data_IF_812449677353
#
_entry.id   IF_812449677353
#
_cell.length_a   1.000
_cell.length_b   1.000
_cell.length_c   1.000
_cell.angle_alpha   90.00
_cell.angle_beta   90.00
_cell.angle_gamma   90.00
#
_symmetry.space_group_name_H-M   'P 1'
#
loop_
_entity.id
_entity.type
_entity.pdbx_description
1 polymer ?
#
# COMPACT_ATOMS: atom_id res chain seq x y z
N UNK A 1 13.42 12.00 4.18
CA UNK A 1 14.80 13.02 3.56
C UNK A 1 16.51 12.68 4.89
N UNK A 2 16.47 11.89 6.15
CA UNK A 2 16.97 11.70 7.10
C UNK A 2 17.55 10.34 6.18
N UNK A 3 16.82 9.69 6.69
CA UNK A 3 16.92 8.13 5.96
C UNK A 3 17.30 7.77 4.57
N UNK A 4 16.92 8.52 3.76
CA UNK A 4 17.38 8.21 2.46
C UNK A 4 18.56 7.63 1.62
N UNK A 5 19.66 7.76 2.58
CA UNK A 5 20.81 7.46 2.37
C UNK A 5 21.12 6.17 2.56
N UNK A 6 20.13 5.61 3.60
CA UNK A 6 20.48 4.34 3.59
C UNK A 6 19.50 3.07 3.00
N UNK A 7 18.83 3.65 2.54
CA UNK A 7 17.56 3.05 1.51
C UNK A 7 18.27 2.63 0.36
N UNK A 8 18.12 0.98 -0.08
CA UNK A 8 18.58 1.24 -1.30
C UNK A 8 17.34 0.76 -2.23
N UNK A 9 17.59 1.39 -3.53
CA UNK A 9 16.24 0.32 -4.56
C UNK A 9 16.22 -0.98 -4.88
N UNK A 10 15.43 -1.81 -4.63
CA UNK A 10 14.84 -3.09 -4.43
C UNK A 10 13.54 -3.58 -5.49
N UNK A 11 13.51 -4.41 -6.38
CA UNK A 11 12.25 -5.17 -6.93
C UNK A 11 11.78 -6.38 -6.15
N UNK A 12 10.58 -6.55 -6.10
CA UNK A 12 9.86 -7.52 -5.07
C UNK A 12 10.32 -9.20 -5.37
N UNK A 13 10.46 -8.91 -6.85
CA UNK A 13 11.13 -10.49 -7.29
C UNK A 13 12.33 -10.46 -6.38
N UNK A 14 13.38 -9.74 -5.50
CA UNK A 14 14.72 -10.04 -4.70
C UNK A 14 13.73 -11.13 -3.61
N UNK A 15 13.01 -11.26 -3.31
CA UNK A 15 12.11 -11.92 -2.14
C UNK A 15 11.28 -12.90 -2.49
N UNK A 16 11.72 -13.30 -3.75
CA UNK A 16 10.75 -14.54 -4.55
C UNK A 16 11.06 -16.05 -3.21
N UNK A 17 10.14 -16.44 -3.21
CA UNK A 17 9.92 -17.62 -2.17
C UNK A 17 10.12 -17.77 -0.81
N UNK A 18 10.02 -16.36 -0.38
CA UNK A 18 10.45 -15.68 0.83
C UNK A 18 9.08 -15.31 1.35
N UNK A 19 7.97 -15.56 2.71
CA UNK A 19 7.12 -14.95 3.44
C UNK A 19 7.62 -13.18 3.65
N UNK A 20 6.81 -12.47 3.02
CA UNK A 20 7.09 -10.98 3.22
C UNK A 20 5.99 -10.76 4.23
N UNK A 21 5.96 -9.44 4.95
CA UNK A 21 5.20 -8.95 5.87
C UNK A 21 4.34 -7.91 4.88
N UNK A 22 2.80 -7.98 4.64
CA UNK A 22 2.31 -6.19 4.67
C UNK A 22 1.74 -6.13 5.21
N UNK A 23 2.12 -4.34 5.29
CA UNK A 23 0.95 -3.15 6.30
C UNK A 23 0.12 -3.13 5.03
N UNK A 24 -1.11 -3.45 5.51
CA UNK A 24 -1.84 -3.46 4.83
C UNK A 24 -3.00 -1.99 4.93
N UNK A 25 -2.66 -1.41 5.95
CA UNK A 25 -3.37 -0.30 6.41
C UNK A 25 -3.07 0.85 5.75
N UNK A 26 -1.70 0.32 5.58
CA UNK A 26 -1.17 1.91 4.23
C UNK A 26 -2.43 1.69 2.72
N UNK A 27 -2.24 0.91 2.29
CA UNK A 27 -2.73 0.22 1.15
C UNK A 27 -4.61 0.47 1.36
N UNK A 28 -5.31 0.12 2.44
CA UNK A 28 -6.80 0.24 2.00
C UNK A 28 -6.54 1.76 2.61
N UNK A 29 -5.76 2.50 3.33
CA UNK A 29 -5.95 3.91 3.30
C UNK A 29 -6.27 5.06 1.96
N UNK A 30 -4.75 4.08 0.99
CA UNK A 30 -4.92 4.52 -0.35
C UNK A 30 -6.29 4.56 -1.23
N UNK A 31 -6.56 2.76 -1.26
CA UNK A 31 -7.80 2.61 -1.60
C UNK A 31 -9.02 3.34 -1.52
N UNK A 32 -9.36 3.59 0.06
CA UNK A 32 -10.19 4.54 0.41
C UNK A 32 -10.45 5.97 -0.15
N UNK A 33 -9.27 6.53 -0.35
CA UNK A 33 -9.18 8.31 -1.00
C UNK A 33 -9.78 7.67 -2.29
N UNK A 34 -9.21 6.97 -2.90
CA UNK A 34 -10.41 6.34 -4.56
C UNK A 34 -11.71 6.08 -4.58
N UNK A 35 -12.16 5.34 -3.60
CA UNK A 35 -13.44 5.39 -3.38
C UNK A 35 -13.72 6.63 -2.37
N UNK A 36 -14.05 7.47 -1.93
CA UNK A 36 -14.18 8.30 -0.59
C UNK A 36 -15.69 8.89 -0.48
N UNK A 37 -16.20 9.05 -1.93
CA UNK A 37 -17.40 9.51 -2.42
C UNK A 37 -18.59 8.17 -2.00
N UNK A 38 -18.10 7.25 -2.61
CA UNK A 38 -18.86 5.99 -2.54
C UNK A 38 -18.80 5.41 -1.37
N UNK A 39 -17.63 5.50 -0.37
CA UNK A 39 -17.77 5.34 1.07
C UNK A 39 -18.99 6.45 1.70
N UNK A 40 -19.08 7.20 1.78
CA UNK A 40 -19.66 8.53 2.43
C UNK A 40 -21.22 8.35 2.06
N UNK A 41 -21.35 7.75 0.82
CA UNK A 41 -22.66 7.50 0.52
C UNK A 41 -23.33 6.19 0.69
N UNK A 42 -22.36 5.23 1.30
CA UNK A 42 -22.41 3.88 1.33
C UNK A 42 -23.00 2.91 0.24
N UNK A 43 -22.33 3.47 -0.92
CA UNK A 43 -22.40 2.87 -2.65
C UNK A 43 -21.41 1.65 -2.42
N UNK A 44 -21.77 0.71 -3.36
CA UNK A 44 -20.46 -0.37 -3.41
C UNK A 44 -19.73 0.33 -4.70
N UNK A 45 -18.04 0.06 -4.30
CA UNK A 45 -17.14 0.28 -5.40
C UNK A 45 -17.27 -1.09 -6.43
N UNK A 46 -16.69 -0.80 -7.55
CA UNK A 46 -16.21 -2.12 -8.53
C UNK A 46 -15.20 -2.54 -8.19
#
# INVERSE_FOLDING_TARGET
KFLKPLAQPAHISEFAGQTVGVDAMSWLHRGAIACAVELIKQEESD
#
